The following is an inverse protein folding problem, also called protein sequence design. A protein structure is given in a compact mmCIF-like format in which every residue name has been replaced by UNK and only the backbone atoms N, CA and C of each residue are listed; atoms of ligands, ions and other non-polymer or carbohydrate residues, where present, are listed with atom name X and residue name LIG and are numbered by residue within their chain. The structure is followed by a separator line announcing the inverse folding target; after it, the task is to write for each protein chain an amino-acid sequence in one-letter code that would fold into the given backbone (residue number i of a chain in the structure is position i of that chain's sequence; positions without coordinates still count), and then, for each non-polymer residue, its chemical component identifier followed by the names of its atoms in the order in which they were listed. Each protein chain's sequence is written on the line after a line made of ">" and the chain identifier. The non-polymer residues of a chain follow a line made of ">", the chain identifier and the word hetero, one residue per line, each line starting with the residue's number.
data_IF_976143886783
#
_entry.id   IF_976143886783
#
_cell.length_a   1.000
_cell.length_b   1.000
_cell.length_c   1.000
_cell.angle_alpha   90.00
_cell.angle_beta   90.00
_cell.angle_gamma   90.00
#
_symmetry.space_group_name_H-M   'P 1'
#
loop_
_entity.id
_entity.type
_entity.pdbx_description
1 polymer ?
#
# COMPACT_ATOMS: atom_id res chain seq x y z
N UNK A 1 91.93 -23.06 40.49
CA UNK A 1 91.12 -22.10 39.65
C UNK A 1 91.14 -22.12 38.14
N UNK A 2 90.25 -22.11 37.25
CA UNK A 2 88.96 -22.64 37.20
C UNK A 2 88.58 -23.37 36.82
N UNK A 3 87.72 -24.12 35.63
CA UNK A 3 86.94 -24.76 34.52
C UNK A 3 85.97 -24.20 33.94
N UNK A 4 86.09 -23.67 33.42
CA UNK A 4 84.61 -22.64 32.40
C UNK A 4 84.03 -23.34 31.68
N UNK A 5 83.32 -23.36 32.32
CA UNK A 5 82.08 -24.61 31.68
C UNK A 5 81.05 -23.59 30.69
N UNK A 6 81.31 -23.43 28.85
CA UNK A 6 80.37 -22.66 28.71
C UNK A 6 78.94 -23.50 28.36
N UNK A 7 77.86 -23.42 28.78
CA UNK A 7 76.53 -24.14 28.87
C UNK A 7 76.27 -23.80 27.71
N UNK A 8 76.09 -23.98 25.92
CA UNK A 8 75.48 -23.55 24.84
C UNK A 8 73.78 -23.73 24.99
N UNK A 9 73.17 -22.87 25.58
CA UNK A 9 71.38 -23.12 25.61
C UNK A 9 71.25 -23.21 24.25
N UNK A 10 70.30 -23.95 23.77
CA UNK A 10 70.22 -24.14 22.44
C UNK A 10 68.59 -23.47 22.76
N UNK A 11 68.28 -22.43 22.33
CA UNK A 11 66.30 -21.82 22.40
C UNK A 11 66.21 -22.87 21.24
N UNK A 12 65.62 -23.29 21.17
CA UNK A 12 64.30 -24.23 19.66
C UNK A 12 63.04 -23.12 20.17
N UNK A 13 63.25 -22.29 18.82
CA UNK A 13 62.25 -21.53 18.44
C UNK A 13 61.29 -22.45 17.40
N UNK A 14 60.28 -23.10 18.37
CA UNK A 14 58.76 -23.65 17.70
C UNK A 14 58.42 -22.83 16.71
N UNK A 15 58.68 -22.01 15.25
CA UNK A 15 58.02 -21.93 14.11
C UNK A 15 56.88 -22.94 13.99
N UNK A 16 55.35 -22.48 14.41
CA UNK A 16 54.69 -22.89 13.38
C UNK A 16 54.49 -22.31 12.13
N UNK A 17 54.77 -23.77 11.30
CA UNK A 17 54.10 -23.39 9.40
C UNK A 17 52.90 -23.31 9.74
N UNK A 18 51.78 -22.76 9.40
CA UNK A 18 50.55 -23.09 8.62
C UNK A 18 50.65 -23.15 6.76
N UNK A 19 50.23 -24.59 6.73
CA UNK A 19 50.13 -24.52 5.31
C UNK A 19 48.92 -24.38 4.75
N UNK A 20 48.98 -23.47 3.72
CA UNK A 20 48.10 -23.10 2.46
C UNK A 20 48.32 -23.34 1.34
N UNK A 21 47.14 -23.87 0.61
CA UNK A 21 47.34 -24.45 -0.84
C UNK A 21 47.07 -23.75 -1.49
N UNK A 22 48.07 -23.20 -2.08
CA UNK A 22 47.37 -22.67 -3.72
C UNK A 22 47.80 -23.12 -4.80
N UNK A 23 46.72 -23.88 -5.82
CA UNK A 23 46.84 -24.02 -7.15
C UNK A 23 47.01 -23.31 -7.92
N UNK A 24 48.21 -23.30 -8.47
CA UNK A 24 48.37 -22.23 -9.86
C UNK A 24 49.09 -23.00 -10.97
N UNK A 25 48.67 -22.63 -12.48
CA UNK A 25 48.48 -23.04 -13.61
C UNK A 25 49.68 -22.44 -14.50
N UNK A 26 50.91 -21.59 -14.01
CA UNK A 26 51.77 -20.94 -14.39
C UNK A 26 52.88 -20.65 -13.79
N UNK A 27 54.44 -20.44 -13.65
CA UNK A 27 55.84 -20.67 -13.42
C UNK A 27 56.28 -18.90 -13.23
N UNK A 28 55.43 -17.82 -13.20
CA UNK A 28 56.14 -16.38 -12.99
C UNK A 28 54.79 -15.93 -12.35
N UNK A 29 54.98 -15.02 -11.40
CA UNK A 29 54.63 -14.16 -10.52
C UNK A 29 53.78 -14.55 -9.49
N UNK A 30 54.79 -15.21 -8.50
CA UNK A 30 54.00 -15.61 -7.11
C UNK A 30 52.89 -15.15 -6.52
N UNK A 31 51.98 -15.15 -6.60
CA UNK A 31 50.80 -14.56 -6.13
C UNK A 31 50.71 -14.28 -4.97
N UNK A 32 50.75 -13.68 -3.71
CA UNK A 32 51.02 -13.86 -2.04
C UNK A 32 49.39 -14.27 -2.15
N UNK A 33 49.04 -15.58 -1.47
CA UNK A 33 48.08 -16.40 -1.73
C UNK A 33 47.27 -16.00 0.05
N UNK A 34 45.82 -15.32 -0.21
CA UNK A 34 45.06 -14.97 0.73
C UNK A 34 45.36 -15.76 1.95
N UNK A 35 45.43 -14.80 3.04
CA UNK A 35 45.97 -15.54 4.33
C UNK A 35 44.80 -16.16 5.04
N UNK A 36 43.81 -15.49 4.46
CA UNK A 36 42.18 -15.98 4.76
C UNK A 36 41.57 -17.20 4.12
N UNK A 37 42.20 -17.83 2.74
CA UNK A 37 42.38 -19.31 2.45
C UNK A 37 43.57 -20.04 2.70
N UNK A 38 42.35 -21.51 3.13
CA UNK A 38 43.06 -22.74 3.28
C UNK A 38 43.40 -23.46 1.50
N UNK A 39 42.60 -23.38 0.89
CA UNK A 39 42.95 -23.54 -0.39
C UNK A 39 42.41 -22.63 -1.45
N UNK A 40 43.38 -21.81 -2.39
CA UNK A 40 43.38 -20.75 -3.40
C UNK A 40 43.42 -20.85 -4.59
N UNK A 41 42.91 -20.86 -5.65
CA UNK A 41 42.92 -21.38 -7.20
C UNK A 41 42.91 -20.32 -8.26
N UNK A 42 44.55 -19.81 -8.21
CA UNK A 42 44.91 -18.78 -8.85
C UNK A 42 45.15 -19.08 -10.83
N UNK A 43 44.51 -18.30 -11.15
CA UNK A 43 44.37 -18.63 -13.46
C UNK A 43 45.08 -17.10 -13.60
N UNK A 44 46.69 -17.37 -13.70
CA UNK A 44 47.64 -16.55 -14.41
C UNK A 44 46.97 -15.88 -15.53
N UNK A 45 46.29 -16.04 -16.19
CA UNK A 45 45.72 -15.61 -17.51
C UNK A 45 44.00 -15.12 -17.24
N UNK A 46 43.97 -14.76 -16.19
CA UNK A 46 42.16 -14.75 -15.95
C UNK A 46 41.59 -15.86 -16.56
N UNK A 47 41.80 -17.34 -17.01
CA UNK A 47 40.97 -17.79 -18.07
C UNK A 47 40.73 -19.26 -17.94
N UNK A 48 40.89 -19.20 -16.25
CA UNK A 48 40.48 -21.04 -15.90
C UNK A 48 39.51 -20.72 -14.76
N UNK A 49 39.15 -21.58 -14.24
CA UNK A 49 37.84 -21.55 -13.52
C UNK A 49 37.78 -22.47 -12.77
N UNK A 50 36.99 -23.08 -11.21
CA UNK A 50 36.43 -24.17 -10.95
C UNK A 50 35.25 -24.71 -11.29
N UNK A 51 35.64 -26.03 -12.21
CA UNK A 51 34.49 -26.92 -12.20
C UNK A 51 33.83 -27.58 -11.13
N UNK A 52 32.80 -27.40 -10.50
CA UNK A 52 32.15 -27.61 -9.53
C UNK A 52 31.61 -29.14 -9.85
N UNK A 53 32.10 -30.50 -9.07
CA UNK A 53 30.71 -32.04 -8.61
C UNK A 53 29.47 -31.50 -9.67
N UNK A 54 29.46 -31.83 -10.42
CA UNK A 54 27.90 -32.22 -11.47
C UNK A 54 26.62 -32.97 -10.67
N UNK A 55 25.89 -32.87 -10.28
CA UNK A 55 25.36 -33.72 -9.65
C UNK A 55 23.57 -33.60 -9.86
N UNK A 56 22.79 -33.88 -10.01
CA UNK A 56 21.09 -34.47 -10.55
C UNK A 56 20.51 -33.79 -8.97
N UNK A 57 20.28 -32.83 -8.56
CA UNK A 57 19.56 -32.65 -7.28
C UNK A 57 18.12 -33.00 -7.63
N UNK A 58 16.82 -33.26 -6.39
CA UNK A 58 15.72 -33.45 -7.00
C UNK A 58 14.07 -32.52 -6.60
N UNK A 59 14.93 -31.43 -5.33
CA UNK A 59 14.13 -30.63 -5.10
C UNK A 59 15.32 -30.12 -3.96
N UNK A 60 14.90 -28.84 -3.73
CA UNK A 60 15.68 -28.02 -2.34
C UNK A 60 15.59 -28.72 -0.72
N UNK A 61 14.49 -29.23 -0.77
CA UNK A 61 14.38 -29.86 0.52
C UNK A 61 15.31 -31.08 0.48
N UNK A 62 15.15 -31.90 -0.30
CA UNK A 62 16.08 -33.37 -1.02
C UNK A 62 17.19 -33.51 -0.84
N UNK A 63 18.21 -34.13 0.50
CA UNK A 63 19.91 -33.84 0.52
C UNK A 63 19.99 -35.00 -0.82
N UNK A 64 19.41 -35.77 -1.33
CA UNK A 64 19.77 -36.63 -2.58
C UNK A 64 20.34 -35.95 -3.88
N UNK A 65 21.50 -36.03 -4.63
CA UNK A 65 22.29 -37.55 -4.06
C UNK A 65 23.00 -37.93 -2.85
N UNK A 66 22.76 -36.58 -2.09
CA UNK A 66 23.72 -36.54 -0.62
C UNK A 66 23.13 -37.39 0.09
N UNK A 67 24.13 -38.42 1.31
CA UNK A 67 23.07 -38.46 2.31
C UNK A 67 22.11 -38.14 3.12
N UNK A 68 22.27 -36.41 3.29
CA UNK A 68 22.30 -35.73 4.18
C UNK A 68 22.57 -34.43 3.39
N UNK A 69 21.78 -33.02 4.33
CA UNK A 69 21.75 -31.85 3.89
C UNK A 69 23.65 -31.64 4.60
N UNK A 70 24.81 -30.97 3.79
CA UNK A 70 26.12 -31.12 4.31
C UNK A 70 26.29 -29.29 4.41
N UNK A 71 26.15 -28.65 5.45
CA UNK A 71 26.19 -26.58 5.48
C UNK A 71 27.57 -26.67 4.37
N UNK A 72 27.61 -25.82 3.49
CA UNK A 72 28.87 -25.09 3.00
C UNK A 72 29.12 -25.78 1.63
N UNK A 73 28.05 -27.30 1.43
CA UNK A 73 28.52 -27.93 -0.02
C UNK A 73 28.18 -26.88 -1.00
N UNK A 74 28.85 -27.14 -2.16
CA UNK A 74 28.55 -26.48 -3.08
C UNK A 74 28.52 -27.34 -4.51
N UNK A 75 27.86 -27.40 -5.37
CA UNK A 75 27.29 -28.37 -6.70
C UNK A 75 26.60 -27.29 -7.60
N UNK A 76 27.19 -28.18 -8.84
CA UNK A 76 26.29 -27.71 -9.94
C UNK A 76 25.51 -28.84 -10.47
N UNK A 77 24.27 -28.41 -10.10
CA UNK A 77 22.95 -29.24 -10.10
C UNK A 77 22.66 -29.67 -12.07
N UNK A 78 22.60 -30.40 -12.44
CA UNK A 78 22.12 -30.34 -13.89
C UNK A 78 20.64 -30.99 -13.92
N UNK A 79 19.59 -31.04 -13.09
CA UNK A 79 18.77 -31.48 -13.61
C UNK A 79 17.44 -30.08 -13.41
N UNK A 80 16.39 -30.27 -13.88
CA UNK A 80 15.49 -29.46 -13.49
C UNK A 80 14.40 -29.97 -13.41
N UNK A 81 13.84 -29.84 -11.72
CA UNK A 81 12.19 -30.55 -11.36
C UNK A 81 11.17 -29.46 -11.28
N UNK A 82 10.30 -29.78 -11.57
CA UNK A 82 9.21 -28.82 -11.27
C UNK A 82 8.47 -29.13 -10.23
N UNK A 83 8.39 -29.23 -9.21
CA UNK A 83 7.69 -29.89 -8.34
C UNK A 83 6.71 -29.07 -7.32
N UNK A 84 7.63 -27.81 -7.03
CA UNK A 84 6.52 -26.52 -6.32
C UNK A 84 7.65 -25.12 -6.88
N UNK A 85 7.03 -24.02 -6.61
CA UNK A 85 7.42 -23.10 -6.99
C UNK A 85 8.60 -22.32 -5.66
N UNK A 86 8.47 -23.20 -4.99
CA UNK A 86 9.40 -23.27 -3.56
C UNK A 86 10.48 -24.17 -3.25
N UNK A 87 10.28 -25.12 -3.94
CA UNK A 87 11.28 -26.21 -3.80
C UNK A 87 11.60 -26.86 -5.04
N UNK A 88 11.37 -26.01 -6.28
CA UNK A 88 11.92 -26.46 -7.54
C UNK A 88 13.51 -26.19 -7.91
N UNK A 89 14.31 -27.06 -8.66
CA UNK A 89 15.71 -27.19 -8.79
C UNK A 89 16.06 -26.46 -10.26
N UNK A 90 16.60 -25.94 -10.60
CA UNK A 90 17.25 -25.54 -12.33
C UNK A 90 18.41 -25.88 -12.57
N UNK A 91 19.03 -26.15 -13.93
CA UNK A 91 20.63 -26.30 -13.79
C UNK A 91 21.10 -24.96 -12.86
N UNK A 92 22.21 -24.92 -12.74
CA UNK A 92 23.14 -23.70 -11.57
C UNK A 92 23.86 -24.34 -10.51
N UNK A 93 24.79 -23.15 -9.98
CA UNK A 93 25.61 -23.27 -9.06
C UNK A 93 24.61 -23.33 -7.84
N UNK A 94 24.78 -24.48 -6.92
CA UNK A 94 23.78 -24.77 -5.54
C UNK A 94 24.85 -24.50 -4.46
N UNK A 95 24.54 -24.07 -3.07
CA UNK A 95 24.72 -24.82 -1.97
C UNK A 95 23.96 -25.11 -0.48
N UNK A 96 24.50 -25.68 0.18
CA UNK A 96 23.78 -26.38 0.88
C UNK A 96 24.15 -25.64 2.07
N UNK A 97 23.30 -25.18 2.89
CA UNK A 97 23.13 -24.41 4.10
C UNK A 97 22.92 -25.25 5.75
N UNK A 98 22.72 -26.94 5.53
CA UNK A 98 22.74 -27.36 6.46
C UNK A 98 20.90 -28.20 6.71
N UNK A 99 20.17 -27.58 5.75
CA UNK A 99 18.91 -28.09 6.02
C UNK A 99 18.03 -27.63 4.49
N UNK A 100 18.94 -27.71 3.57
CA UNK A 100 18.10 -27.27 2.10
C UNK A 100 19.57 -26.75 1.34
N UNK A 101 19.07 -26.76 0.02
CA UNK A 101 19.85 -26.63 -1.46
C UNK A 101 19.44 -25.17 -1.92
N UNK A 102 20.43 -24.29 -1.71
CA UNK A 102 20.14 -22.60 -2.12
C UNK A 102 21.30 -22.94 -3.43
N UNK A 103 20.24 -21.90 -4.64
CA UNK A 103 20.77 -21.55 -5.71
C UNK A 103 21.49 -20.48 -5.43
N UNK A 104 23.09 -20.62 -6.03
CA UNK A 104 23.71 -19.14 -6.15
C UNK A 104 22.94 -18.73 -7.18
N UNK A 105 22.06 -17.52 -7.51
CA UNK A 105 21.45 -16.45 -8.29
C UNK A 105 21.17 -15.07 -7.47
N UNK A 106 21.79 -14.81 -8.12
CA UNK A 106 21.54 -12.84 -7.76
C UNK A 106 19.78 -12.61 -8.55
N UNK A 107 18.69 -12.38 -8.14
CA UNK A 107 17.97 -12.08 -8.66
C UNK A 107 17.67 -10.88 -8.75
N UNK A 108 18.06 -10.51 -10.19
CA UNK A 108 18.23 -9.56 -11.26
C UNK A 108 16.82 -8.88 -11.13
N UNK A 109 16.41 -7.27 -10.87
CA UNK A 109 14.96 -7.10 -11.44
C UNK A 109 14.54 -7.53 -12.97
N UNK A 110 13.05 -8.12 -12.94
CA UNK A 110 12.63 -8.15 -14.28
C UNK A 110 12.05 -7.13 -14.74
N UNK A 111 11.40 -6.50 -16.24
CA UNK A 111 11.12 -5.39 -16.28
C UNK A 111 9.81 -5.41 -16.21
N UNK A 112 9.10 -4.50 -15.56
CA UNK A 112 7.79 -4.61 -15.22
C UNK A 112 7.50 -4.32 -13.29
N UNK A 113 9.37 -4.92 -12.80
CA UNK A 113 8.69 -5.00 -11.54
C UNK A 113 8.57 -3.69 -10.67
N UNK A 114 8.10 -3.83 -9.54
CA UNK A 114 7.82 -2.53 -8.72
C UNK A 114 8.81 -3.02 -7.40
N UNK A 115 9.06 -1.52 -6.93
CA UNK A 115 9.56 -1.03 -5.67
C UNK A 115 9.35 -0.05 -4.76
N UNK A 116 9.23 -0.03 -3.59
CA UNK A 116 9.54 1.17 -3.24
C UNK A 116 10.76 1.48 -2.41
N UNK A 117 10.76 3.00 -2.58
CA UNK A 117 12.21 3.53 -2.17
C UNK A 117 11.92 4.57 -1.62
N UNK A 118 12.92 5.48 -0.38
CA UNK A 118 13.00 6.59 -0.29
C UNK A 118 13.69 7.66 -0.67
N UNK A 119 14.26 7.52 -2.12
CA UNK A 119 15.11 7.89 -3.31
C UNK A 119 13.70 8.58 -4.37
N UNK A 120 14.40 9.50 -4.52
CA UNK A 120 13.64 10.04 -5.14
C UNK A 120 14.00 10.25 -6.91
N UNK A 121 15.07 10.02 -7.25
CA UNK A 121 15.90 10.19 -8.39
C UNK A 121 15.80 8.73 -9.11
N UNK A 122 15.65 8.25 -10.61
CA UNK A 122 16.34 7.07 -11.29
C UNK A 122 17.41 6.66 -10.98
N UNK A 123 17.71 5.53 -10.80
CA UNK A 123 18.56 4.20 -10.62
C UNK A 123 19.22 3.30 -11.05
N UNK A 124 19.88 2.92 -11.68
CA UNK A 124 19.81 1.15 -11.50
C UNK A 124 19.19 0.57 -12.50
N UNK A 125 18.25 1.25 -13.69
CA UNK A 125 17.08 0.93 -14.25
C UNK A 125 15.59 1.17 -13.79
N UNK A 126 15.74 1.89 -12.58
CA UNK A 126 14.89 2.07 -11.47
C UNK A 126 14.03 3.16 -12.12
N UNK A 127 12.84 3.32 -12.59
CA UNK A 127 12.50 4.73 -13.26
C UNK A 127 11.03 5.16 -12.18
N UNK A 128 11.13 6.38 -11.57
CA UNK A 128 10.27 6.92 -10.28
C UNK A 128 8.89 6.99 -11.41
N UNK A 129 7.60 6.45 -11.19
CA UNK A 129 6.37 6.56 -11.21
C UNK A 129 5.77 7.98 -11.17
N UNK A 130 6.60 8.95 -11.82
CA UNK A 130 5.82 10.29 -11.74
C UNK A 130 4.99 11.19 -12.80
N UNK A 131 4.79 9.91 -13.87
CA UNK A 131 3.92 10.80 -14.62
C UNK A 131 4.41 11.20 -16.05
N UNK A 132 5.66 11.39 -15.95
CA UNK A 132 6.63 12.04 -17.24
C UNK A 132 6.70 11.04 -18.31
N UNK A 133 6.92 12.44 -19.35
CA UNK A 133 6.66 11.43 -20.78
C UNK A 133 7.75 10.25 -20.65
N UNK A 134 7.08 9.21 -21.43
CA UNK A 134 8.50 8.00 -22.05
C UNK A 134 9.54 8.42 -23.15
N UNK A 135 8.72 9.67 -24.21
CA UNK A 135 9.80 10.28 -24.46
C UNK A 135 10.87 10.80 -24.11
N UNK A 136 11.22 11.07 -22.57
CA UNK A 136 12.47 11.50 -21.90
C UNK A 136 13.27 10.45 -21.31
N UNK A 137 13.12 9.04 -21.29
CA UNK A 137 13.94 7.99 -20.94
C UNK A 137 14.62 7.47 -21.87
N UNK A 138 15.58 6.71 -21.24
CA UNK A 138 16.46 6.14 -22.30
C UNK A 138 15.97 5.09 -23.48
N UNK A 139 16.27 5.11 -25.08
CA UNK A 139 15.88 4.10 -25.69
C UNK A 139 15.37 2.85 -25.68
N UNK A 140 16.09 2.22 -24.47
CA UNK A 140 15.38 1.02 -24.24
C UNK A 140 15.23 0.77 -23.21
N UNK A 141 15.06 1.90 -22.17
CA UNK A 141 13.47 2.00 -21.09
C UNK A 141 12.33 2.57 -21.99
N UNK A 142 12.56 3.03 -23.10
CA UNK A 142 10.86 3.63 -23.81
C UNK A 142 10.33 2.49 -24.76
N UNK A 143 11.31 1.10 -24.77
CA UNK A 143 10.72 0.15 -25.33
C UNK A 143 10.05 -1.08 -24.45
N UNK A 144 11.14 -1.30 -23.37
CA UNK A 144 10.85 -1.71 -22.27
C UNK A 144 9.35 -1.16 -21.41
N UNK A 145 8.99 0.68 -21.18
CA UNK A 145 7.87 1.17 -20.93
C UNK A 145 6.25 0.64 -22.00
N UNK A 146 7.28 0.33 -23.24
CA UNK A 146 5.77 0.21 -24.32
C UNK A 146 5.51 -1.79 -24.40
N UNK A 147 6.53 -1.94 -24.23
CA UNK A 147 6.11 -3.49 -23.85
C UNK A 147 4.99 -3.74 -22.60
N UNK A 148 5.58 -3.22 -21.50
CA UNK A 148 4.13 -2.96 -20.34
C UNK A 148 3.22 -2.38 -20.69
N UNK A 149 2.90 -1.51 -21.92
CA UNK A 149 1.37 -1.11 -22.45
C UNK A 149 1.61 0.33 -22.26
N UNK A 150 2.30 0.96 -21.27
CA UNK A 150 2.92 2.57 -21.49
C UNK A 150 3.18 3.16 -22.55
N UNK A 151 1.75 4.00 -23.38
CA UNK A 151 2.32 4.96 -24.59
C UNK A 151 2.53 5.99 -24.65
N UNK A 152 2.36 6.66 -23.59
CA UNK A 152 2.56 8.23 -23.47
C UNK A 152 3.58 8.50 -22.51
N UNK A 153 3.09 8.74 -21.27
CA UNK A 153 3.83 8.65 -19.95
C UNK A 153 3.70 7.43 -19.17
N UNK A 154 4.99 7.35 -18.19
CA UNK A 154 4.82 6.53 -16.79
C UNK A 154 3.39 6.58 -16.01
N UNK A 155 3.32 5.52 -15.09
CA UNK A 155 2.07 6.04 -14.01
C UNK A 155 2.36 7.07 -13.34
N UNK A 156 1.55 7.80 -13.03
CA UNK A 156 1.77 8.82 -11.70
C UNK A 156 1.29 7.64 -10.41
N UNK A 157 2.40 8.10 -9.58
CA UNK A 157 2.39 7.17 -8.17
C UNK A 157 1.88 8.44 -7.09
N UNK A 158 1.95 9.32 -7.33
CA UNK A 158 1.65 10.52 -6.07
C UNK A 158 0.36 10.66 -5.50
N UNK A 159 0.07 10.11 -3.83
CA UNK A 159 -0.81 10.03 -3.19
C UNK A 159 -2.19 9.02 -3.84
N UNK A 160 -1.29 7.67 -4.18
CA UNK A 160 -2.18 6.91 -5.03
C UNK A 160 -1.60 5.12 -3.61
N UNK A 161 -2.46 4.65 -4.04
CA UNK A 161 -2.15 3.19 -3.23
C UNK A 161 -2.22 2.37 -4.57
N UNK A 162 -1.63 0.77 -4.73
CA UNK A 162 -0.91 0.08 -5.55
C UNK A 162 -2.39 -0.93 -5.47
N UNK A 163 -3.17 -1.15 -6.38
CA UNK A 163 -4.07 -2.23 -6.31
C UNK A 163 -4.11 -3.36 -7.42
N UNK A 164 -4.19 -4.51 -7.17
CA UNK A 164 -4.55 -5.55 -7.82
C UNK A 164 -5.00 -4.89 -9.50
N UNK A 165 -4.88 -5.22 -10.89
CA UNK A 165 -5.31 -5.01 -11.85
C UNK A 165 -6.77 -5.73 -11.92
N UNK A 166 -8.04 -5.43 -13.01
CA UNK A 166 -8.73 -6.31 -12.82
C UNK A 166 -8.87 -6.77 -14.49
N UNK A 167 -9.65 -7.61 -15.14
CA UNK A 167 -9.58 -7.85 -15.94
C UNK A 167 -9.86 -7.13 -17.37
N UNK A 168 -10.43 -5.89 -16.61
CA UNK A 168 -11.04 -4.92 -17.72
C UNK A 168 -10.06 -3.36 -17.47
N UNK A 169 -9.16 -3.15 -16.73
CA UNK A 169 -8.33 -1.88 -16.27
C UNK A 169 -7.32 -1.88 -16.97
N UNK A 170 -6.74 -1.12 -17.84
CA UNK A 170 -5.43 -0.77 -18.22
C UNK A 170 -4.07 -0.68 -16.99
N UNK A 171 -3.21 -1.13 -17.14
CA UNK A 171 -1.89 -1.19 -16.22
C UNK A 171 -1.80 0.32 -16.08
N UNK A 172 -1.02 0.54 -14.43
CA UNK A 172 -1.12 2.00 -14.61
C UNK A 172 -2.24 3.19 -14.62
N UNK A 173 -3.22 2.37 -14.91
CA UNK A 173 -4.87 3.14 -14.79
C UNK A 173 -5.00 3.75 -13.64
N UNK A 174 -5.37 4.92 -13.34
CA UNK A 174 -5.44 5.94 -12.10
C UNK A 174 -6.92 5.85 -11.75
N UNK A 175 -7.64 5.38 -10.63
CA UNK A 175 -8.83 5.92 -10.51
C UNK A 175 -9.25 5.92 -8.75
N UNK A 176 -10.03 6.11 -8.28
CA UNK A 176 -11.22 6.61 -6.71
C UNK A 176 -11.26 7.49 -6.44
N UNK A 177 -11.20 8.09 -5.18
CA UNK A 177 -11.77 9.26 -5.05
C UNK A 177 -11.06 9.26 -3.73
N UNK A 178 -10.78 10.52 -3.12
CA UNK A 178 -10.38 10.68 -1.87
C UNK A 178 -10.91 11.04 -0.50
N UNK A 179 -12.29 11.44 -1.30
CA UNK A 179 -13.46 12.09 -0.32
C UNK A 179 -14.82 11.73 -0.97
N UNK A 180 -16.21 11.52 -0.17
CA UNK A 180 -17.10 11.26 -0.75
C UNK A 180 -18.32 12.24 -0.03
N UNK A 181 -19.01 13.23 -0.73
CA UNK A 181 -20.12 13.63 -0.19
C UNK A 181 -21.58 13.07 0.26
N UNK A 182 -22.14 12.97 1.01
CA UNK A 182 -22.92 11.99 1.72
C UNK A 182 -24.38 12.39 0.71
N UNK A 183 -25.43 11.84 -0.14
CA UNK A 183 -26.20 12.58 -0.66
C UNK A 183 -27.53 11.83 0.00
N UNK A 184 -29.01 12.22 0.46
CA UNK A 184 -29.75 11.61 0.65
C UNK A 184 -30.02 9.90 0.83
N UNK A 185 -29.77 10.03 -1.01
CA UNK A 185 -29.62 8.62 -1.31
C UNK A 185 -28.89 7.20 -0.97
N UNK A 186 -27.77 8.07 -0.02
CA UNK A 186 -26.78 7.21 0.83
C UNK A 186 -27.13 7.02 2.12
N UNK A 187 -28.09 7.58 3.02
CA UNK A 187 -29.09 7.70 3.88
C UNK A 187 -29.68 6.84 3.76
N UNK A 188 -30.25 6.05 4.94
CA UNK A 188 -31.64 5.34 5.07
C UNK A 188 -32.45 6.28 5.76
N UNK A 189 -33.91 5.73 5.10
CA UNK A 189 -34.90 6.62 5.11
C UNK A 189 -35.29 6.61 6.83
N UNK A 190 -35.68 8.38 6.63
CA UNK A 190 -35.97 8.34 7.99
C UNK A 190 -37.57 9.09 7.79
N UNK A 191 -38.42 8.76 8.51
CA UNK A 191 -39.70 9.13 8.69
C UNK A 191 -39.61 10.39 9.49
N UNK A 192 -40.15 11.36 9.71
CA UNK A 192 -40.49 12.62 10.72
C UNK A 192 -41.99 12.66 10.50
N UNK A 193 -42.70 11.81 11.90
CA UNK A 193 -43.72 12.05 12.06
C UNK A 193 -44.11 13.73 13.01
N UNK A 194 -45.04 14.18 12.10
CA UNK A 194 -45.38 15.21 13.24
C UNK A 194 -46.73 15.87 13.13
N UNK A 195 -46.76 15.95 14.57
CA UNK A 195 -48.58 15.77 14.52
C UNK A 195 -48.90 17.95 15.03
N UNK A 196 -49.32 18.25 14.38
CA UNK A 196 -49.72 19.63 14.66
C UNK A 196 -51.16 19.49 15.50
N UNK A 197 -51.59 20.09 16.83
CA UNK A 197 -52.11 20.32 17.40
C UNK A 197 -53.62 20.62 16.35
N UNK A 198 -54.53 19.77 16.61
CA UNK A 198 -55.90 19.69 15.39
C UNK A 198 -55.93 21.16 15.82
N UNK A 199 -56.35 21.27 13.94
CA UNK A 199 -56.98 23.15 13.24
C UNK A 199 -57.56 23.42 14.42
N UNK A 200 -56.96 25.02 14.24
CA UNK A 200 -57.84 25.56 15.27
C UNK A 200 -58.87 26.45 14.27
N UNK A 201 -60.10 25.95 14.86
CA UNK A 201 -61.19 26.53 14.50
C UNK A 201 -61.23 27.44 15.95
N UNK A 202 -61.09 28.67 16.14
CA UNK A 202 -61.34 29.32 17.21
C UNK A 202 -62.64 30.38 16.60
N UNK A 203 -62.75 30.67 17.46
CA UNK A 203 -63.80 32.03 17.23
C UNK A 203 -63.66 33.33 18.39
N UNK A 204 -63.96 34.32 17.66
CA UNK A 204 -63.63 35.15 18.61
C UNK A 204 -65.16 35.74 18.96
N UNK A 205 -64.71 36.21 20.30
CA UNK A 205 -65.89 37.44 20.95
C UNK A 205 -65.74 38.57 20.79
N UNK A 206 -66.64 39.21 20.65
CA UNK A 206 -66.69 40.82 20.52
C UNK A 206 -67.89 41.31 21.12
N UNK A 207 -67.70 42.52 22.06
CA UNK A 207 -68.75 43.17 22.75
C UNK A 207 -69.42 44.47 21.54
N UNK A 208 -70.65 43.70 21.05
CA UNK A 208 -71.36 44.78 19.80
C UNK A 208 -71.47 46.23 20.48
N UNK A 209 -71.49 46.54 21.59
CA UNK A 209 -72.22 47.65 22.16
C UNK A 209 -71.81 48.09 23.44
N UNK A 210 -71.57 49.13 24.13
CA UNK A 210 -70.82 49.38 25.29
C UNK A 210 -71.95 49.64 26.35
N UNK A 211 -71.43 49.31 27.79
CA UNK A 211 -71.91 48.74 28.76
C UNK A 211 -72.79 50.22 28.98
N UNK A 212 -74.48 49.82 29.06
CA UNK A 212 -74.56 51.51 30.07
C UNK A 212 -76.55 51.35 29.07
N UNK A 213 -77.12 52.30 30.45
CA UNK A 213 -78.75 52.07 30.19
C UNK A 213 -78.99 53.04 29.68
N UNK A 214 -79.56 53.43 28.19
CA UNK A 214 -80.18 54.59 27.34
C UNK A 214 -81.75 54.72 27.65
N UNK A 215 -81.47 55.77 28.46
CA UNK A 215 -83.30 56.19 28.74
C UNK A 215 -83.77 56.94 27.59
N UNK A 216 -84.20 56.24 26.84
CA UNK A 216 -85.21 57.33 25.96
C UNK A 216 -86.38 57.47 25.95
N UNK A 217 -86.42 58.74 26.37
CA UNK A 217 -88.07 59.52 26.48
C UNK A 217 -88.68 59.85 25.07
N UNK A 218 -89.57 58.75 24.79
CA UNK A 218 -91.12 58.98 24.00
C UNK A 218 -91.72 58.31 24.19
N UNK A 219 -93.11 58.72 24.58
CA UNK A 219 -94.22 57.38 24.57
C UNK A 219 -94.93 56.57 23.41
N UNK A 220 -95.25 55.76 23.36
CA UNK A 220 -95.52 54.47 22.47
C UNK A 220 -95.80 53.52 22.63
N UNK A 221 -96.48 52.34 23.52
CA UNK A 221 -96.55 50.81 23.43
C UNK A 221 -96.29 50.12 22.08
N UNK A 222 -95.09 50.08 22.41
CA UNK A 222 -93.75 48.51 22.30
C UNK A 222 -92.65 49.26 21.82
N UNK A 223 -91.44 48.35 22.53
CA UNK A 223 -90.44 49.04 21.98
C UNK A 223 -89.56 47.19 22.56
N UNK A 224 -89.20 46.56 21.25
CA UNK A 224 -87.71 45.61 21.55
C UNK A 224 -87.07 46.16 21.83
N UNK A 225 -86.70 46.44 23.33
CA UNK A 225 -84.89 46.52 23.63
C UNK A 225 -83.99 45.53 23.38
N UNK A 226 -83.51 46.04 22.09
CA UNK A 226 -82.96 44.74 21.73
C UNK A 226 -81.04 44.79 22.53
N UNK A 227 -81.27 44.62 24.02
CA UNK A 227 -80.19 44.54 24.84
C UNK A 227 -79.75 43.84 25.28
N UNK A 228 -79.30 42.79 25.11
CA UNK A 228 -79.31 41.46 25.38
C UNK A 228 -77.73 41.39 25.48
N UNK A 229 -77.15 41.91 26.74
CA UNK A 229 -76.20 41.15 27.91
C UNK A 229 -76.04 40.21 28.17
N UNK A 230 -76.97 38.94 27.78
CA UNK A 230 -77.08 37.51 28.04
C UNK A 230 -75.84 36.63 26.81
N UNK A 231 -75.94 37.37 25.69
CA UNK A 231 -75.88 36.77 24.62
C UNK A 231 -74.60 36.67 24.06
N UNK A 232 -73.26 35.81 24.25
CA UNK A 232 -71.91 35.50 23.42
C UNK A 232 -72.74 35.79 21.94
N UNK A 233 -72.42 36.52 21.27
CA UNK A 233 -72.28 36.03 19.92
C UNK A 233 -70.65 36.20 19.38
N UNK A 234 -70.76 35.47 18.32
CA UNK A 234 -69.72 34.32 17.80
C UNK A 234 -69.57 35.08 16.40
N UNK A 235 -68.28 34.80 15.65
CA UNK A 235 -68.05 34.91 14.19
C UNK A 235 -67.92 33.75 13.77
N UNK A 236 -68.34 34.26 12.45
CA UNK A 236 -67.84 32.82 11.52
C UNK A 236 -66.51 32.31 11.93
N UNK A 237 -66.58 30.87 11.64
CA UNK A 237 -65.06 30.21 11.66
C UNK A 237 -64.18 31.16 11.08
N UNK A 238 -63.16 31.15 11.05
CA UNK A 238 -61.86 31.56 10.05
C UNK A 238 -61.67 30.49 9.29
N UNK A 239 -61.82 30.74 7.68
CA UNK A 239 -61.49 29.66 6.78
C UNK A 239 -59.96 29.20 6.61
N UNK A 240 -59.92 28.27 6.14
CA UNK A 240 -58.71 27.46 6.36
C UNK A 240 -57.75 27.99 5.95
N UNK A 241 -56.63 27.47 6.95
CA UNK A 241 -55.09 27.93 6.87
C UNK A 241 -54.07 26.74 7.17
N UNK A 242 -53.15 27.14 6.21
CA UNK A 242 -51.86 26.75 6.34
C UNK A 242 -50.69 26.77 7.05
N UNK A 243 -50.09 25.71 7.53
CA UNK A 243 -48.79 26.12 8.41
C UNK A 243 -47.97 25.14 7.87
N UNK A 244 -46.73 26.38 7.75
CA UNK A 244 -45.61 25.96 6.98
C UNK A 244 -44.81 25.26 7.90
N UNK A 245 -44.28 24.39 8.57
CA UNK A 245 -42.70 24.10 9.42
C UNK A 245 -41.97 23.35 8.50
N UNK A 246 -40.91 23.62 8.53
CA UNK A 246 -39.37 23.14 8.01
C UNK A 246 -38.84 22.62 8.88
N UNK A 247 -37.99 21.31 8.68
CA UNK A 247 -37.44 20.92 9.55
C UNK A 247 -35.89 20.72 8.97
N UNK A 248 -34.49 21.18 9.72
CA UNK A 248 -33.69 20.87 9.26
C UNK A 248 -32.75 19.57 9.69
N UNK A 249 -32.31 18.95 8.51
CA UNK A 249 -31.95 17.78 8.76
C UNK A 249 -30.48 17.71 9.57
N UNK A 250 -29.73 18.71 9.62
CA UNK A 250 -28.84 19.17 10.50
C UNK A 250 -27.69 18.66 9.69
N UNK A 251 -27.38 18.43 8.87
CA UNK A 251 -26.42 18.09 7.59
C UNK A 251 -25.56 19.26 7.04
N UNK A 252 -24.03 19.27 7.04
CA UNK A 252 -23.66 20.90 6.31
C UNK A 252 -23.12 20.54 4.91
N UNK A 253 -22.93 18.65 4.80
CA UNK A 253 -22.39 18.70 3.39
C UNK A 253 -21.17 18.40 3.03
N UNK A 254 -20.18 18.81 4.36
CA UNK A 254 -18.78 18.34 4.64
C UNK A 254 -18.60 17.00 3.74
N UNK A 255 -17.60 16.63 2.95
CA UNK A 255 -16.87 15.89 2.41
C UNK A 255 -16.70 14.51 3.66
N UNK A 256 -17.23 13.72 3.15
CA UNK A 256 -16.56 12.88 4.48
C UNK A 256 -14.54 12.29 3.81
N UNK A 257 -13.91 12.41 4.62
CA UNK A 257 -12.22 11.91 4.15
C UNK A 257 -12.36 10.26 4.06
N UNK A 258 -12.03 9.63 2.79
CA UNK A 258 -11.54 8.31 2.67
C UNK A 258 -10.56 7.44 2.75
N UNK A 259 -9.25 8.58 3.01
CA UNK A 259 -7.92 8.09 3.36
C UNK A 259 -7.56 7.53 4.21
N UNK A 260 -7.32 6.45 4.62
CA UNK A 260 -6.54 5.66 5.93
C UNK A 260 -5.53 6.61 6.18
N UNK A 261 -4.91 5.90 7.34
CA UNK A 261 -3.81 6.30 7.92
C UNK A 261 -2.71 5.32 7.06
N UNK A 262 -1.42 6.27 6.56
CA UNK A 262 -0.54 5.97 5.73
C UNK A 262 0.96 6.39 6.17
N UNK A 263 1.96 5.60 5.36
CA UNK A 263 3.53 6.17 5.24
C UNK A 263 3.80 6.57 4.20
N UNK A 264 3.92 7.17 3.66
CA UNK A 264 4.66 7.31 2.33
C UNK A 264 6.10 6.46 1.39
N UNK A 265 6.29 6.54 0.47
CA UNK A 265 7.48 6.11 -0.28
C UNK A 265 7.46 6.52 -1.68
N UNK A 266 8.22 6.46 -2.59
CA UNK A 266 8.29 6.77 -3.79
C UNK A 266 8.49 5.23 -4.63
N UNK A 267 7.60 5.11 -5.59
CA UNK A 267 7.57 4.22 -6.21
C UNK A 267 8.38 4.29 -7.48
N UNK A 268 8.98 3.20 -8.20
CA UNK A 268 9.80 2.70 -8.86
C UNK A 268 8.91 1.56 -9.68
N UNK A 269 9.33 1.46 -11.12
CA UNK A 269 9.33 0.59 -12.29
C UNK A 269 10.31 -0.06 -12.71
N UNK A 270 10.40 -1.24 -12.63
CA UNK A 270 12.02 -1.42 -13.54
C UNK A 270 12.08 -1.70 -14.91
N UNK A 271 12.50 -0.72 -16.10
CA UNK A 271 13.01 -0.69 -16.98
C UNK A 271 13.70 -1.22 -17.85
N UNK A 272 15.10 -1.26 -16.56
CA UNK A 272 16.32 -2.26 -17.50
C UNK A 272 17.24 -0.90 -17.54
N UNK A 273 18.47 -1.68 -17.48
CA UNK A 273 19.48 -0.65 -17.48
C UNK A 273 20.42 -0.29 -18.91
#
# INVERSE_FOLDING_TARGET
>A
MKKLIFAVILTSVASSSDAQVLITNGTSGNPTPNPNAQLELYSQNNNKGLLMPKVSLVTTDNPSPLPGHIAGMTVYNTNTSTATTLTSVTPGIYYNDGTSWNKMEVQTPTVGDIKYSSVVTDHDGWYLLDGRAISTLSVSAQSAASSLGFSSSLPNSADRYLKAKSASETLGAAGGNTSVVLTQANLPNVTYNATTSSTGAHNHTYNDRASGTVNSVEAGSTKTVVDNDSTTSTTSSAGAHTHTFSVFTGGSGTPLNLQPKYLSAYIFVYLGQ
#
